data_IF_241239976983
#
_entry.id   IF_241239976983
#
_cell.length_a   1.000
_cell.length_b   1.000
_cell.length_c   1.000
_cell.angle_alpha   90.00
_cell.angle_beta   90.00
_cell.angle_gamma   90.00
#
_symmetry.space_group_name_H-M   'P 1'
#
loop_
_entity.id
_entity.type
_entity.pdbx_description
1 polymer ?
#
# COMPACT_ATOMS: atom_id res chain seq x y z
N UNK A 1 -15.18 3.73 3.46
CA UNK A 1 -14.18 4.60 2.27
C UNK A 1 -12.71 3.50 1.94
N UNK A 2 -12.69 3.82 0.56
CA UNK A 2 -11.20 2.80 -0.14
C UNK A 2 -10.15 3.88 -0.36
N UNK A 3 -9.18 3.55 -0.77
CA UNK A 3 -8.20 3.91 -1.63
C UNK A 3 -8.07 3.19 -3.05
N UNK A 4 -7.55 4.14 -3.83
CA UNK A 4 -7.58 4.08 -5.27
C UNK A 4 -6.21 3.86 -5.97
N UNK A 5 -5.63 2.91 -6.18
CA UNK A 5 -3.92 3.56 -6.60
C UNK A 5 -3.95 2.70 -8.30
N UNK A 6 -4.11 3.98 -9.12
CA UNK A 6 -3.62 3.90 -10.58
C UNK A 6 -2.16 3.21 -10.88
N UNK A 7 -2.21 2.03 -11.58
CA UNK A 7 -0.80 1.87 -11.86
C UNK A 7 -0.52 2.09 -13.44
N UNK A 8 -0.08 2.62 -14.70
CA UNK A 8 0.41 2.09 -16.04
C UNK A 8 0.90 0.64 -16.08
N UNK A 9 0.58 0.25 -16.86
CA UNK A 9 1.05 -1.02 -17.38
C UNK A 9 1.86 -1.00 -18.65
N UNK A 10 1.98 -0.32 -19.52
CA UNK A 10 2.84 -0.06 -20.65
C UNK A 10 4.08 -0.64 -20.78
N UNK A 11 4.63 -0.75 -19.70
CA UNK A 11 6.11 -1.39 -19.61
C UNK A 11 5.98 -2.93 -19.01
N UNK A 12 6.54 -3.96 -20.00
CA UNK A 12 6.83 -5.47 -19.99
C UNK A 12 7.03 -5.82 -18.11
N UNK A 13 8.34 -4.91 -18.00
CA UNK A 13 8.98 -5.59 -16.57
C UNK A 13 8.09 -4.59 -15.42
N UNK A 14 6.88 -4.01 -15.54
CA UNK A 14 6.60 -3.52 -14.79
C UNK A 14 5.62 -4.11 -14.13
N UNK A 15 4.73 -4.95 -15.60
CA UNK A 15 3.55 -5.60 -14.88
C UNK A 15 3.82 -6.91 -14.52
N UNK A 16 4.92 -7.58 -14.42
CA UNK A 16 5.80 -8.97 -13.32
C UNK A 16 5.33 -7.48 -11.87
N UNK A 17 6.19 -7.13 -11.40
CA UNK A 17 6.20 -6.18 -9.88
C UNK A 17 4.82 -5.43 -9.79
N UNK A 18 4.33 -5.84 -10.99
CA UNK A 18 2.82 -5.00 -10.08
C UNK A 18 2.01 -6.58 -9.61
N UNK A 19 2.04 -7.45 -10.78
CA UNK A 19 1.18 -8.71 -10.69
C UNK A 19 2.22 -9.61 -8.97
N UNK A 20 2.73 -9.11 -9.08
CA UNK A 20 3.65 -9.77 -7.47
C UNK A 20 3.34 -9.06 -6.62
N UNK A 21 3.53 -7.54 -6.61
CA UNK A 21 2.08 -6.58 -5.19
C UNK A 21 0.83 -7.32 -4.85
N UNK A 22 0.25 -7.72 -5.83
CA UNK A 22 -0.86 -7.48 -5.83
C UNK A 22 -0.72 -9.16 -5.02
N UNK A 23 -0.42 -10.26 -6.10
CA UNK A 23 -0.33 -11.39 -5.52
C UNK A 23 -0.45 -11.61 -3.71
N UNK A 24 0.86 -10.82 -3.14
CA UNK A 24 1.67 -10.84 -2.11
C UNK A 24 0.04 -10.05 -1.14
N UNK A 25 -0.38 -8.96 -1.70
CA UNK A 25 -1.49 -8.29 -0.58
C UNK A 25 -2.69 -9.35 -1.02
N UNK A 26 -2.93 -10.23 -1.76
CA UNK A 26 -4.14 -11.12 -1.48
C UNK A 26 -3.86 -12.09 -0.96
N UNK A 27 -2.78 -12.58 -0.62
CA UNK A 27 -2.57 -13.95 -0.14
C UNK A 27 -1.91 -13.80 1.70
N UNK A 28 -1.67 -12.36 1.72
CA UNK A 28 -1.62 -11.61 3.08
C UNK A 28 -2.60 -11.13 3.82
N UNK A 29 -3.21 -11.74 4.80
CA UNK A 29 -4.54 -10.73 5.40
C UNK A 29 -3.43 -10.71 6.89
N UNK A 30 -3.23 -9.29 7.23
CA UNK A 30 -2.86 -9.08 8.32
C UNK A 30 -3.06 -7.42 9.14
N UNK A 31 -3.15 -7.71 9.81
CA UNK A 31 -3.54 -6.30 10.85
C UNK A 31 -3.02 -5.54 10.40
N UNK A 32 -1.46 -5.70 10.54
CA UNK A 32 -0.07 -4.73 10.07
C UNK A 32 -0.01 -4.49 8.52
N UNK A 33 -1.08 -4.91 7.98
CA UNK A 33 -0.37 -4.92 6.69
C UNK A 33 -1.80 -4.37 5.67
N UNK A 34 -1.74 -3.79 4.38
CA UNK A 34 -3.23 -2.96 4.25
C UNK A 34 -3.72 -4.13 3.26
N UNK A 35 -4.86 -3.87 3.36
CA UNK A 35 -5.59 -5.05 3.41
C UNK A 35 -5.89 -4.77 1.66
N UNK A 36 -6.07 -5.83 0.63
CA UNK A 36 -6.70 -5.82 -0.38
C UNK A 36 -8.25 -6.29 -0.59
N UNK A 37 -8.77 -5.76 -1.42
CA UNK A 37 -10.15 -5.57 -1.71
C UNK A 37 -10.33 -6.04 -3.06
N UNK A 38 -10.15 -5.38 -4.31
CA UNK A 38 -10.42 -6.12 -5.69
C UNK A 38 -9.17 -5.16 -6.72
N UNK A 39 -9.42 -5.66 -7.81
CA UNK A 39 -8.30 -4.67 -9.12
C UNK A 39 -9.28 -4.90 -10.17
N UNK A 40 -8.64 -4.07 -10.90
CA UNK A 40 -9.30 -4.07 -12.67
C UNK A 40 -8.50 -3.80 -13.37
N UNK A 41 -8.50 -3.58 -14.71
CA UNK A 41 -7.82 -3.40 -15.66
C UNK A 41 -8.88 -2.47 -16.60
N UNK A 42 -8.59 -1.44 -16.57
CA UNK A 42 -9.28 0.19 -17.29
C UNK A 42 -8.02 0.68 -18.25
N UNK A 43 -8.44 0.59 -19.58
CA UNK A 43 -7.40 1.04 -20.45
C UNK A 43 -5.91 0.99 -20.27
N UNK A 44 -5.64 0.03 -19.86
CA UNK A 44 -4.15 -0.47 -20.12
C UNK A 44 -3.64 -0.39 -18.83
N UNK A 45 -4.52 0.50 -17.90
CA UNK A 45 -4.03 1.35 -16.49
C UNK A 45 -4.44 -0.08 -15.32
N UNK A 46 -4.03 -0.47 -14.40
CA UNK A 46 -4.73 -1.54 -13.32
C UNK A 46 -4.53 -0.26 -12.42
N UNK A 47 -6.58 -0.46 -11.70
CA UNK A 47 -6.77 0.04 -10.46
C UNK A 47 -6.74 -1.05 -9.44
N UNK A 48 -5.81 -0.73 -8.52
CA UNK A 48 -6.14 -1.35 -7.18
C UNK A 48 -6.94 -0.55 -5.92
N UNK A 49 -7.94 -1.72 -5.81
CA UNK A 49 -9.18 -1.12 -4.80
C UNK A 49 -8.46 -1.41 -3.25
N UNK A 50 -7.84 -0.91 -2.11
CA UNK A 50 -7.55 -1.23 -1.07
C UNK A 50 -7.88 0.03 -0.27
N UNK A 51 -7.96 -1.08 1.14
CA UNK A 51 -8.33 -0.04 2.52
C UNK A 51 -8.31 0.83 2.62
N UNK A 52 -8.30 2.13 3.06
CA UNK A 52 -8.14 3.34 3.19
C UNK A 52 -7.47 3.69 4.47
N UNK A 53 -6.42 4.31 4.73
CA UNK A 53 -5.75 4.54 5.82
C UNK A 53 -5.64 5.83 6.01
N UNK A 54 -6.43 6.42 7.20
CA UNK A 54 -6.79 8.02 7.09
C UNK A 54 -5.55 8.65 8.28
N UNK A 55 -4.43 7.91 8.82
CA UNK A 55 -3.11 8.63 9.36
C UNK A 55 -1.98 8.96 8.63
N UNK A 56 -2.93 8.48 6.80
CA UNK A 56 -1.20 9.37 6.33
C UNK A 56 -0.11 8.30 6.21
N UNK A 57 1.23 9.24 5.88
CA UNK A 57 2.02 8.35 5.82
C UNK A 57 3.18 8.59 6.94
N UNK A 58 4.10 7.68 7.21
CA UNK A 58 4.92 8.18 8.48
C UNK A 58 6.09 8.86 7.71
N UNK A 59 6.83 9.39 6.46
CA UNK A 59 7.42 10.10 6.00
C UNK A 59 6.84 11.45 6.55
N UNK A 60 5.17 11.37 6.09
CA UNK A 60 4.37 13.45 6.68
C UNK A 60 4.97 13.49 8.42
N UNK A 61 4.95 11.99 8.99
CA UNK A 61 5.07 12.11 10.38
C UNK A 61 6.57 12.59 10.67
N UNK A 62 7.45 12.43 10.24
CA UNK A 62 8.68 12.42 10.01
C UNK A 62 9.40 13.67 9.76
N UNK A 63 8.71 14.88 9.04
CA UNK A 63 9.10 15.50 8.59
C UNK A 63 8.00 16.73 9.72
N UNK A 64 6.89 16.70 10.23
CA UNK A 64 6.72 17.64 11.37
C UNK A 64 6.89 17.26 12.76
N UNK A 65 7.28 15.93 13.05
CA UNK A 65 7.60 15.64 14.52
C UNK A 65 8.96 15.18 14.69
N UNK A 66 10.10 15.01 15.87
CA UNK A 66 10.97 13.97 16.35
C UNK A 66 9.95 13.12 17.08
N UNK A 67 10.19 11.87 16.39
CA UNK A 67 9.94 11.21 17.45
C UNK A 67 10.69 10.84 18.08
N UNK A 68 9.87 10.29 19.57
CA UNK A 68 10.62 9.68 20.55
C UNK A 68 10.56 8.38 20.99
N UNK A 69 11.59 7.67 21.42
CA UNK A 69 12.12 6.18 21.35
C UNK A 69 10.81 5.33 21.59
N UNK A 70 9.81 5.57 22.75
CA UNK A 70 8.49 4.95 22.53
C UNK A 70 8.01 4.61 21.50
N UNK A 71 7.67 5.99 20.20
CA UNK A 71 6.84 6.14 19.41
C UNK A 71 7.55 5.57 18.00
N UNK A 72 8.95 4.94 18.23
CA UNK A 72 9.69 4.46 17.19
C UNK A 72 9.49 2.63 17.39
N UNK A 73 9.50 2.39 18.91
CA UNK A 73 9.56 0.93 19.40
C UNK A 73 8.68 0.54 19.65
N UNK A 74 7.19 1.12 19.00
CA UNK A 74 5.70 1.03 18.88
C UNK A 74 5.79 0.91 17.35
N UNK A 75 5.97 1.47 16.36
CA UNK A 75 6.17 1.13 15.07
C UNK A 75 6.81 0.13 14.55
N UNK A 76 8.16 -0.12 15.35
CA UNK A 76 8.55 -0.94 14.97
C UNK A 76 8.92 -2.41 15.78
N UNK A 77 7.44 -2.49 16.49
CA UNK A 77 6.99 -3.82 16.87
C UNK A 77 5.95 -4.32 16.06
N UNK A 78 6.24 -5.69 15.71
CA UNK A 78 5.86 -6.80 14.85
C UNK A 78 4.82 -7.28 15.43
#
# INVERSE_FOLDING_TARGET
QVALKKMPLRRRSRKELVVNEIQIMKENRHPNIVNYIDSYLVNEDLWLVMEYVDGGTLTSVLVQVLMEEGMIAAISKE
#
